data_IF_666462100336
#
_entry.id   IF_666462100336
#
_cell.length_a   1.000
_cell.length_b   1.000
_cell.length_c   1.000
_cell.angle_alpha   90.00
_cell.angle_beta   90.00
_cell.angle_gamma   90.00
#
_symmetry.space_group_name_H-M   'P 1'
#
loop_
_entity.id
_entity.type
_entity.pdbx_description
1 polymer ?
#
# COMPACT_ATOMS: atom_id res chain seq x y z
N UNK A 1 0.59 -9.71 -57.54
CA UNK A 1 1.01 -9.43 -56.18
C UNK A 1 -0.54 -8.79 -55.21
N UNK A 2 -0.69 -9.68 -54.61
CA UNK A 2 -1.74 -9.36 -53.98
C UNK A 2 -2.57 -10.13 -52.16
N UNK A 3 -0.81 -10.43 -51.23
CA UNK A 3 -1.20 -11.65 -50.34
C UNK A 3 -0.22 -11.24 -49.41
N UNK A 4 0.38 -10.34 -49.40
CA UNK A 4 1.49 -10.04 -48.41
C UNK A 4 1.19 -8.90 -47.33
N UNK A 5 -0.21 -7.96 -47.24
CA UNK A 5 -0.73 -7.06 -46.38
C UNK A 5 -1.51 -7.35 -45.41
N UNK A 6 -1.60 -8.82 -45.68
CA UNK A 6 -2.72 -9.36 -44.28
C UNK A 6 -1.48 -9.90 -42.95
N UNK A 7 -0.09 -9.93 -43.70
CA UNK A 7 0.24 -11.08 -41.88
C UNK A 7 0.93 -9.86 -41.30
N UNK A 8 1.24 -8.95 -42.03
CA UNK A 8 1.29 -7.72 -40.53
C UNK A 8 0.52 -7.09 -40.02
N UNK A 9 -0.49 -7.23 -40.30
CA UNK A 9 -1.69 -7.02 -39.19
C UNK A 9 -1.87 -7.20 -37.60
N UNK A 10 -1.45 -8.85 -37.92
CA UNK A 10 -1.56 -9.44 -36.78
C UNK A 10 -0.54 -9.04 -35.64
N UNK A 11 0.95 -8.71 -36.30
CA UNK A 11 1.65 -8.56 -35.58
C UNK A 11 1.87 -6.83 -34.73
N UNK A 12 1.08 -6.06 -35.11
CA UNK A 12 0.64 -4.98 -34.90
C UNK A 12 -0.58 -5.39 -33.24
N UNK A 13 -0.84 -6.03 -33.58
CA UNK A 13 -2.38 -6.71 -32.55
C UNK A 13 -1.49 -7.09 -31.46
N UNK A 14 -0.24 -7.57 -31.66
CA UNK A 14 0.32 -8.35 -30.55
C UNK A 14 1.39 -7.01 -29.78
N UNK A 15 1.34 -6.20 -30.16
CA UNK A 15 1.98 -4.77 -28.96
C UNK A 15 1.30 -4.20 -28.61
N UNK A 16 0.11 -4.51 -28.88
CA UNK A 16 -1.14 -3.70 -27.77
C UNK A 16 -1.62 -5.09 -26.64
N UNK A 17 -1.33 -6.03 -27.22
CA UNK A 17 -1.37 -6.64 -25.95
C UNK A 17 -0.35 -6.96 -24.29
N UNK A 18 0.81 -5.95 -25.04
CA UNK A 18 1.55 -6.06 -23.66
C UNK A 18 1.17 -5.40 -22.27
N UNK A 19 0.90 -4.19 -23.05
CA UNK A 19 0.44 -3.19 -22.05
C UNK A 19 -0.18 -3.88 -20.79
N UNK A 20 -1.55 -4.57 -20.64
CA UNK A 20 -1.61 -4.73 -20.11
C UNK A 20 -1.37 -5.88 -19.01
N UNK A 21 -0.83 -6.92 -19.84
CA UNK A 21 0.22 -7.56 -18.82
C UNK A 21 1.27 -7.00 -17.94
N UNK A 22 1.96 -5.99 -18.30
CA UNK A 22 2.99 -5.18 -17.61
C UNK A 22 2.40 -4.52 -16.25
N UNK A 23 1.30 -3.58 -16.76
CA UNK A 23 0.56 -3.17 -15.68
C UNK A 23 -0.25 -3.96 -14.62
N UNK A 24 -0.56 -4.89 -14.77
CA UNK A 24 -1.09 -5.97 -14.22
C UNK A 24 0.36 -6.79 -13.06
N UNK A 25 1.18 -6.85 -13.81
CA UNK A 25 2.24 -7.20 -12.98
C UNK A 25 2.86 -6.25 -11.79
N UNK A 26 3.11 -4.94 -12.09
CA UNK A 26 3.60 -4.04 -11.68
C UNK A 26 2.22 -3.71 -10.15
N UNK A 27 0.77 -4.00 -10.03
CA UNK A 27 0.10 -3.58 -9.16
C UNK A 27 0.05 -5.02 -8.69
N UNK A 28 0.62 -6.03 -8.80
CA UNK A 28 1.00 -6.92 -7.94
C UNK A 28 2.87 -7.27 -7.18
N UNK A 29 3.40 -6.71 -7.63
CA UNK A 29 4.66 -6.21 -6.93
C UNK A 29 4.44 -5.20 -6.01
N UNK A 30 3.57 -3.93 -6.03
CA UNK A 30 3.15 -2.90 -5.05
C UNK A 30 2.33 -3.62 -4.13
N UNK A 31 1.23 -4.89 -4.10
CA UNK A 31 0.42 -5.31 -3.37
C UNK A 31 1.84 -6.10 -2.07
N UNK A 32 2.69 -6.68 -2.94
CA UNK A 32 3.54 -7.71 -2.31
C UNK A 32 4.17 -7.15 -1.47
N UNK A 33 4.57 -5.92 -2.25
CA UNK A 33 5.64 -4.77 -1.06
C UNK A 33 5.01 -4.22 -0.25
N UNK A 34 3.42 -3.75 -0.51
CA UNK A 34 3.18 -3.14 0.42
C UNK A 34 2.63 -4.19 1.94
N UNK A 35 2.21 -5.05 1.67
CA UNK A 35 1.93 -6.27 2.66
C UNK A 35 2.88 -7.15 3.45
N UNK A 36 4.04 -6.67 2.47
CA UNK A 36 5.94 -6.74 3.30
C UNK A 36 6.12 -6.08 4.37
N UNK A 37 5.85 -4.44 3.99
CA UNK A 37 6.35 -3.11 4.90
C UNK A 37 5.24 -3.49 5.87
N UNK A 38 3.65 -3.72 5.71
CA UNK A 38 2.79 -3.92 6.69
C UNK A 38 3.65 -4.63 7.90
N UNK A 39 3.61 -5.95 7.18
CA UNK A 39 3.73 -7.11 8.41
C UNK A 39 5.21 -6.66 8.93
N UNK A 40 6.09 -6.19 8.48
CA UNK A 40 7.26 -5.58 8.78
C UNK A 40 6.72 -4.64 10.24
N UNK A 41 6.46 -3.92 9.92
CA UNK A 41 5.92 -2.64 10.69
C UNK A 41 5.14 -3.48 11.70
N UNK A 42 4.09 -3.63 11.83
CA UNK A 42 3.22 -4.80 12.67
C UNK A 42 4.60 -5.59 13.52
N UNK A 43 5.03 -5.95 13.51
CA UNK A 43 6.05 -6.98 14.27
C UNK A 43 6.98 -6.15 14.70
N UNK A 44 7.24 -4.78 14.67
CA UNK A 44 8.44 -4.13 14.89
C UNK A 44 6.91 -3.37 16.29
N UNK A 45 5.95 -2.84 15.67
CA UNK A 45 5.27 -2.40 16.73
C UNK A 45 4.65 -3.42 17.81
N UNK A 46 4.50 -4.65 17.57
CA UNK A 46 4.03 -5.20 18.48
C UNK A 46 5.10 -6.13 19.32
N UNK A 47 6.43 -6.07 19.03
CA UNK A 47 7.82 -6.23 20.18
C UNK A 47 7.69 -5.12 20.69
N UNK A 48 7.39 -3.80 20.80
CA UNK A 48 7.51 -2.70 20.81
C UNK A 48 6.24 -2.26 21.83
N UNK A 49 5.06 -2.99 21.85
CA UNK A 49 4.09 -2.60 22.29
C UNK A 49 3.37 -3.90 23.09
N UNK A 50 3.58 -4.58 22.98
CA UNK A 50 3.05 -6.38 23.24
C UNK A 50 1.35 -6.77 23.30
N UNK A 51 0.97 -5.90 22.13
CA UNK A 51 -0.43 -5.95 22.10
C UNK A 51 -0.57 -7.71 20.91
N UNK A 52 -1.84 -7.71 21.56
CA UNK A 52 -2.07 -9.14 21.22
C UNK A 52 -2.70 -9.86 19.92
N UNK A 53 -2.39 -10.87 19.50
CA UNK A 53 -3.14 -11.28 18.00
C UNK A 53 -4.60 -10.75 17.25
N UNK A 54 -4.94 -10.04 18.39
CA UNK A 54 -6.36 -9.69 17.84
C UNK A 54 -6.06 -8.26 17.18
N UNK A 55 -5.31 -7.60 18.29
CA UNK A 55 -4.83 -5.91 18.13
C UNK A 55 -3.87 -6.30 16.70
N UNK A 56 -2.82 -7.48 16.56
CA UNK A 56 -1.94 -7.26 15.82
C UNK A 56 -2.51 -7.14 14.45
N UNK A 57 -3.42 -8.15 13.85
CA UNK A 57 -4.62 -8.62 12.71
C UNK A 57 -5.50 -6.62 12.74
N UNK A 58 -5.58 -6.36 13.66
CA UNK A 58 -6.00 -4.63 13.22
C UNK A 58 -5.60 -4.06 13.10
N UNK A 59 -4.08 -3.86 13.91
CA UNK A 59 -2.60 -2.83 13.68
C UNK A 59 -2.56 -3.22 12.18
N UNK A 60 -2.19 -4.73 11.52
CA UNK A 60 -1.75 -5.27 10.17
C UNK A 60 -2.54 -4.27 9.31
N UNK A 61 -3.73 -4.62 9.30
CA UNK A 61 -5.08 -3.62 8.26
C UNK A 61 -4.90 -2.29 8.20
N UNK A 62 -4.93 -1.54 9.69
CA UNK A 62 -4.65 -0.33 9.67
C UNK A 62 -3.06 -0.05 8.43
N UNK A 63 -2.04 -0.46 8.72
CA UNK A 63 -1.09 -0.22 8.16
C UNK A 63 -1.08 -0.07 6.61
N UNK A 64 -1.41 -1.51 6.49
CA UNK A 64 -1.66 -1.77 5.44
C UNK A 64 -2.90 -0.64 4.46
N UNK A 65 -3.84 -0.38 4.54
CA UNK A 65 -4.58 0.38 4.27
C UNK A 65 -3.75 1.83 4.01
N UNK A 66 -2.73 2.48 5.57
CA UNK A 66 -2.28 3.31 4.79
C UNK A 66 -1.07 3.83 4.13
N UNK A 67 -0.58 2.41 4.22
CA UNK A 67 1.16 2.61 3.02
C UNK A 67 0.11 2.21 1.29
N UNK A 68 -1.05 1.46 1.52
CA UNK A 68 -1.74 1.49 0.15
C UNK A 68 -2.08 3.10 -0.13
N UNK A 69 -2.94 3.76 0.64
CA UNK A 69 -3.41 5.16 0.15
C UNK A 69 -2.18 6.18 0.56
N UNK A 70 -1.10 5.44 0.89
CA UNK A 70 0.43 6.44 1.10
C UNK A 70 0.71 6.53 -0.74
N UNK A 71 1.15 5.11 -1.38
CA UNK A 71 1.41 5.04 -2.43
C UNK A 71 0.64 5.61 -3.68
N UNK A 72 -0.65 5.59 -3.12
CA UNK A 72 -1.87 6.14 -4.10
C UNK A 72 -1.37 7.66 -4.26
N UNK A 73 -1.44 7.73 -3.33
CA UNK A 73 -1.21 9.79 -3.57
C UNK A 73 -0.16 9.99 -3.91
N UNK A 74 1.29 9.12 -3.60
CA UNK A 74 2.59 9.42 -3.50
C UNK A 74 2.47 9.45 -5.64
N UNK A 75 2.32 8.85 -6.25
CA UNK A 75 1.92 8.69 -7.26
C UNK A 75 0.93 9.17 -7.96
N UNK A 76 0.28 10.09 -7.67
CA UNK A 76 -0.49 11.33 -8.06
C UNK A 76 -0.48 12.55 -8.31
N UNK A 77 0.31 13.47 -9.16
CA UNK A 77 1.13 14.73 -9.20
C UNK A 77 0.35 15.69 -8.41
N UNK A 78 -0.90 15.77 -8.74
CA UNK A 78 -1.87 16.67 -8.11
C UNK A 78 -2.05 16.60 -6.85
N UNK A 79 -1.54 15.69 -5.37
CA UNK A 79 -1.60 15.36 -4.52
C UNK A 79 -1.84 16.56 -3.51
N UNK A 80 -2.58 16.88 -2.76
CA UNK A 80 -2.30 17.82 -1.69
C UNK A 80 -1.38 17.89 -0.38
N UNK A 81 -1.11 17.98 -0.03
CA UNK A 81 -0.47 18.09 1.25
C UNK A 81 -1.76 18.18 2.38
N UNK A 82 -2.55 18.35 2.20
CA UNK A 82 -3.87 17.75 3.37
C UNK A 82 -3.95 16.54 3.03
N UNK A 83 -3.87 15.78 1.72
CA UNK A 83 -4.89 14.42 1.27
C UNK A 83 -3.59 13.50 2.17
N UNK A 84 -2.47 14.07 1.91
CA UNK A 84 -1.26 13.12 3.09
C UNK A 84 -1.53 13.15 4.65
N UNK A 85 -1.91 14.40 5.15
CA UNK A 85 -2.32 14.85 6.62
C UNK A 85 -3.20 13.54 6.69
N UNK A 86 -4.35 14.26 6.18
CA UNK A 86 -5.64 13.11 6.37
C UNK A 86 -5.25 11.67 6.40
N UNK A 87 -4.75 10.92 5.71
CA UNK A 87 -4.10 9.74 5.36
C UNK A 87 -3.17 9.43 7.04
N UNK A 88 -2.81 10.19 7.28
CA UNK A 88 -1.54 10.06 8.48
C UNK A 88 -2.75 9.88 10.04
N UNK A 89 -3.75 11.45 9.88
CA UNK A 89 -4.44 11.18 10.91
C UNK A 89 -5.47 10.30 10.91
N UNK A 90 -5.63 9.43 9.78
CA UNK A 90 -6.74 8.29 9.66
C UNK A 90 -6.35 6.82 10.62
N UNK A 91 -4.49 6.56 10.30
CA UNK A 91 -3.69 5.84 10.66
C UNK A 91 -3.65 6.00 11.89
N UNK A 92 -3.91 7.06 12.54
CA UNK A 92 -3.58 7.39 14.20
C UNK A 92 -5.05 7.27 14.77
N UNK A 93 -6.16 7.65 14.18
CA UNK A 93 -6.97 7.31 14.68
C UNK A 93 -7.79 6.15 14.99
N UNK A 94 -6.89 4.89 13.66
CA UNK A 94 -7.42 3.72 14.08
C UNK A 94 -6.43 3.09 15.02
N UNK A 95 -5.46 3.30 15.33
CA UNK A 95 -4.41 3.16 15.94
C UNK A 95 -5.23 3.23 17.36
N UNK A 96 -5.45 4.46 17.85
CA UNK A 96 -5.87 5.07 19.17
C UNK A 96 -7.17 4.33 19.55
N UNK A 97 -7.78 3.27 17.88
CA UNK A 97 -8.92 2.43 18.63
C UNK A 97 -8.94 1.30 19.08
N UNK A 98 -7.64 0.77 18.40
CA UNK A 98 -7.22 -0.50 18.11
C UNK A 98 -6.13 -0.59 19.41
N UNK A 99 -5.24 0.20 20.05
CA UNK A 99 -4.45 -0.16 21.28
C UNK A 99 -5.27 0.48 21.82
N UNK A 100 -4.35 -0.08 23.56
CA UNK A 100 -5.00 0.61 25.04
C UNK A 100 -4.32 2.30 24.98
N UNK A 101 -4.83 3.04 25.85
CA UNK A 101 -4.07 3.94 26.10
C UNK A 101 -2.77 4.10 26.32
N UNK A 102 -1.94 3.04 26.99
CA UNK A 102 -0.86 2.54 27.47
C UNK A 102 -0.45 2.58 26.12
N UNK A 103 -0.31 1.72 25.44
CA UNK A 103 -0.04 1.44 23.86
C UNK A 103 -0.10 2.53 23.00
N UNK A 104 -1.11 3.21 22.97
CA UNK A 104 -1.17 3.91 22.24
C UNK A 104 -0.44 4.93 22.64
N UNK A 105 -0.14 5.94 23.50
CA UNK A 105 1.01 6.35 24.09
C UNK A 105 2.51 6.51 23.88
N UNK A 106 2.86 5.39 23.89
CA UNK A 106 4.07 4.46 23.66
C UNK A 106 4.11 4.56 22.13
N UNK A 107 2.97 4.70 21.19
CA UNK A 107 3.28 4.65 19.74
C UNK A 107 3.21 5.68 19.43
N UNK A 108 2.24 6.74 20.12
CA UNK A 108 3.17 7.99 19.38
C UNK A 108 4.65 8.54 19.92
N UNK A 109 5.55 8.23 20.99
CA UNK A 109 6.60 8.55 20.84
C UNK A 109 7.75 7.76 19.93
N UNK A 110 7.22 6.43 19.71
CA UNK A 110 7.99 5.91 18.65
C UNK A 110 7.74 6.50 17.35
N UNK A 111 6.64 7.00 17.18
CA UNK A 111 6.27 7.66 15.38
C UNK A 111 6.43 9.29 15.42
N UNK A 112 7.00 9.72 16.99
CA UNK A 112 7.31 11.25 16.80
C UNK A 112 9.36 11.12 16.67
N UNK A 113 10.14 9.82 16.58
CA UNK A 113 11.07 9.79 16.74
C UNK A 113 11.63 9.55 15.12
#
# INVERSE_FOLDING_TARGET
>A
MKKVITLCLFVFAMFIGNQTLTAQNTKLEDKLEINAKASQKTETLERALKFDNNQKDQVYEALRLFLNTELSLSRNENTLPAEIEKNKMRLETQMKEILTDEQFSKYKTLSEE
#
